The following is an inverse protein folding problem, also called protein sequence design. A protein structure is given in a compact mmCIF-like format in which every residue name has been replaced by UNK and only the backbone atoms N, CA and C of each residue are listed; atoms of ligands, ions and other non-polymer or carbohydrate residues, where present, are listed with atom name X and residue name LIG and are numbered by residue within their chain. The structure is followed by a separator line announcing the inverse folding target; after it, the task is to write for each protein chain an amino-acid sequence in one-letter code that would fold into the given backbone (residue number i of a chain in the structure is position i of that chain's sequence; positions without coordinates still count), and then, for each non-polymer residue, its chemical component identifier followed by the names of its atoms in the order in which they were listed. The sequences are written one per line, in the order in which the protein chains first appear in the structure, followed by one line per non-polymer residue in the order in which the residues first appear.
data_IF_155199049855
#
_entry.id   IF_155199049855
#
_cell.length_a   1.000
_cell.length_b   1.000
_cell.length_c   1.000
_cell.angle_alpha   90.00
_cell.angle_beta   90.00
_cell.angle_gamma   90.00
#
_symmetry.space_group_name_H-M   'P 1'
#
loop_
_entity.id
_entity.type
_entity.pdbx_description
1 polymer ?
#
# COMPACT_ATOMS: atom_id res chain seq x y z
N UNK A 1 -14.87 4.18 -20.39
CA UNK A 1 -14.33 4.54 -19.64
C UNK A 1 -14.78 5.05 -18.14
N UNK A 2 -14.38 3.71 -17.41
CA UNK A 2 -14.83 4.72 -15.67
C UNK A 2 -14.81 6.33 -15.44
N UNK A 3 -15.60 6.88 -15.84
CA UNK A 3 -16.20 7.99 -15.20
C UNK A 3 -15.47 8.84 -14.67
N UNK A 4 -14.74 7.81 -12.94
CA UNK A 4 -14.21 8.43 -11.98
C UNK A 4 -12.71 7.86 -11.90
N UNK A 5 -12.56 8.45 -11.03
CA UNK A 5 -10.73 8.21 -10.34
C UNK A 5 -11.23 6.65 -9.90
N UNK A 6 -10.06 5.81 -10.35
CA UNK A 6 -9.59 4.95 -9.80
C UNK A 6 -8.00 4.48 -9.03
N UNK A 7 -8.21 4.06 -7.60
CA UNK A 7 -6.88 3.10 -7.06
C UNK A 7 -6.96 1.77 -6.47
N UNK A 8 -6.12 1.07 -6.90
CA UNK A 8 -5.67 -0.34 -6.67
C UNK A 8 -4.44 -0.55 -5.60
N UNK A 9 -5.25 -0.81 -4.34
CA UNK A 9 -4.17 -1.11 -2.84
C UNK A 9 -3.83 -2.71 -3.44
N UNK A 10 -2.94 -2.70 -2.34
CA UNK A 10 -2.41 -3.99 -2.08
C UNK A 10 -3.58 -4.69 -0.83
N UNK A 11 -3.56 -5.89 -0.66
CA UNK A 11 -4.57 -6.57 -0.24
C UNK A 11 -3.92 -6.92 1.24
N UNK A 12 -2.53 -6.95 1.42
CA UNK A 12 -1.97 -7.46 2.78
C UNK A 12 -1.47 -6.36 3.70
N UNK A 13 -2.08 -5.12 3.37
CA UNK A 13 -2.10 -4.28 5.10
C UNK A 13 -2.29 -4.32 6.19
N UNK A 14 -2.17 -5.05 6.69
CA UNK A 14 -2.93 -5.19 7.51
C UNK A 14 -3.12 -4.05 8.99
N UNK A 15 -2.12 -3.42 8.67
CA UNK A 15 -1.96 -2.19 9.94
C UNK A 15 -3.09 -1.02 9.40
N UNK A 16 -3.11 -1.03 7.86
CA UNK A 16 -3.90 0.33 7.22
C UNK A 16 -5.03 0.73 8.15
N UNK A 17 -4.78 1.88 7.77
CA UNK A 17 -5.25 3.30 8.70
C UNK A 17 -6.38 4.06 7.64
N UNK A 18 -7.90 4.24 7.98
CA UNK A 18 -8.34 5.18 7.02
C UNK A 18 -7.75 6.45 7.14
N UNK A 19 -7.55 7.03 7.71
CA UNK A 19 -6.97 8.31 7.95
C UNK A 19 -6.01 8.93 6.97
N UNK A 20 -5.21 7.42 6.78
CA UNK A 20 -3.57 7.35 6.21
C UNK A 20 -3.87 7.31 4.91
N UNK A 21 -4.72 6.20 4.72
CA UNK A 21 -5.00 6.14 3.06
C UNK A 21 -6.19 7.46 2.31
N UNK A 22 -6.92 8.04 3.14
CA UNK A 22 -7.32 9.30 2.39
C UNK A 22 -6.26 10.39 2.84
N UNK A 23 -4.95 10.94 3.24
CA UNK A 23 -4.07 11.86 3.02
C UNK A 23 -3.17 10.86 1.61
N UNK A 24 -2.99 9.57 1.21
CA UNK A 24 -2.28 9.40 0.07
C UNK A 24 -3.41 9.43 -0.87
N UNK A 25 -4.51 8.98 -1.01
CA UNK A 25 -5.62 9.53 -2.27
C UNK A 25 -5.51 10.94 -2.43
N UNK A 26 -5.66 11.71 -1.34
CA UNK A 26 -5.71 13.32 -1.49
C UNK A 26 -4.66 13.81 -1.99
N UNK A 27 -3.20 13.41 -1.65
CA UNK A 27 -2.25 14.01 -2.00
C UNK A 27 -2.21 13.34 -3.65
N UNK A 28 -2.44 11.97 -3.78
CA UNK A 28 -2.47 11.14 -5.21
C UNK A 28 -3.32 12.17 -6.28
N UNK A 29 -4.22 13.10 -5.91
CA UNK A 29 -5.82 13.48 -6.73
C UNK A 29 -4.68 14.75 -7.31
N UNK A 30 -3.89 15.45 -6.92
CA UNK A 30 -2.67 16.32 -7.33
C UNK A 30 -2.15 15.52 -8.89
N UNK A 31 -2.06 14.22 -9.18
CA UNK A 31 -1.47 13.65 -10.40
C UNK A 31 -2.10 13.23 -11.39
N UNK A 32 -2.20 12.89 -12.65
CA UNK A 32 -3.02 11.97 -13.50
C UNK A 32 -3.08 10.70 -12.73
N UNK A 33 -1.27 10.32 -12.60
CA UNK A 33 -1.22 9.16 -12.09
C UNK A 33 -0.31 9.14 -10.89
N UNK A 34 -0.31 8.39 -9.83
CA UNK A 34 0.32 8.20 -8.99
C UNK A 34 0.64 7.09 -8.26
N UNK A 35 1.53 6.89 -6.93
CA UNK A 35 2.14 5.68 -6.63
C UNK A 35 2.31 6.31 -5.11
N UNK A 36 2.57 4.71 -4.45
CA UNK A 36 2.90 4.72 -2.87
C UNK A 36 3.73 3.65 -3.25
N UNK A 37 5.06 4.09 -2.57
CA UNK A 37 6.06 2.70 -1.98
C UNK A 37 5.25 2.04 -1.27
N UNK A 38 5.85 0.75 -1.14
CA UNK A 38 5.92 -0.08 -0.04
C UNK A 38 7.24 0.46 0.88
N UNK A 39 7.18 -0.19 2.24
CA UNK A 39 7.85 0.12 3.31
C UNK A 39 9.49 -0.49 3.15
N UNK A 40 9.32 -1.38 2.45
CA UNK A 40 10.85 -2.13 1.89
C UNK A 40 11.61 -1.00 0.71
N UNK A 41 10.56 -0.11 0.27
CA UNK A 41 11.14 0.65 -1.24
C UNK A 41 11.49 0.16 -2.21
N UNK A 42 11.06 -1.13 -2.67
CA UNK A 42 11.14 -1.71 -4.01
C UNK A 42 9.93 -1.95 -4.29
N UNK A 43 8.58 -1.94 -3.54
CA UNK A 43 7.37 -2.55 -4.22
C UNK A 43 6.36 -1.10 -4.29
N UNK A 44 5.36 -1.27 -4.73
CA UNK A 44 4.09 -0.56 -4.44
C UNK A 44 3.13 -0.83 -4.21
N UNK A 45 2.37 -0.41 -2.79
CA UNK A 45 1.02 -0.58 -2.16
C UNK A 45 0.06 0.19 -2.39
N UNK A 46 -0.06 1.14 -3.05
CA UNK A 46 -1.43 2.14 -3.74
C UNK A 46 -0.76 2.51 -5.11
N UNK A 47 -1.62 2.45 -6.52
CA UNK A 47 -1.15 2.87 -7.63
C UNK A 47 -2.77 3.59 -7.55
N UNK A 48 -2.98 4.94 -8.47
CA UNK A 48 -4.13 5.37 -8.78
C UNK A 48 -3.88 6.29 -10.20
N UNK A 49 -5.10 6.17 -10.88
CA UNK A 49 -5.37 7.28 -12.14
C UNK A 49 -6.74 8.34 -11.92
N UNK A 50 -6.15 9.04 -12.72
CA UNK A 50 -7.84 10.12 -12.51
C UNK A 50 -8.64 9.91 -13.44
N UNK A 51 -9.91 10.21 -13.51
CA UNK A 51 -10.66 9.65 -14.56
C UNK A 51 -10.48 10.28 -15.68
N UNK A 52 -10.23 9.23 -16.89
CA UNK A 52 -9.76 9.10 -18.22
C UNK A 52 -8.27 9.10 -18.52
N UNK A 53 -7.76 8.61 -17.28
CA UNK A 53 -6.44 8.05 -17.10
C UNK A 53 -6.66 6.48 -16.97
N UNK A 54 -5.57 5.33 -18.20
CA UNK A 54 -5.27 3.95 -17.42
C UNK A 54 -4.23 4.01 -16.14
N UNK A 55 -4.93 2.58 -15.58
CA UNK A 55 -4.18 2.52 -14.46
C UNK A 55 -2.92 2.16 -14.80
N UNK A 56 -2.72 1.48 -15.52
CA UNK A 56 -1.24 0.62 -16.29
C UNK A 56 -0.81 -0.05 -15.06
N UNK A 57 -1.42 -0.45 -14.67
CA UNK A 57 -0.62 -1.83 -13.44
C UNK A 57 0.51 -2.48 -13.38
N UNK A 58 1.53 -2.34 -13.00
CA UNK A 58 2.89 -2.89 -13.27
C UNK A 58 3.21 -3.36 -12.00
N UNK A 59 2.14 -4.07 -11.09
CA UNK A 59 2.36 -4.55 -9.65
C UNK A 59 3.69 -5.88 -9.87
N UNK A 60 4.06 -6.28 -8.53
CA UNK A 60 4.91 -7.52 -8.31
C UNK A 60 6.58 -6.77 -8.39
N UNK A 61 7.73 -7.77 -8.26
CA UNK A 61 9.05 -7.14 -8.35
C UNK A 61 9.48 -6.45 -8.79
N UNK A 62 10.01 -5.06 -8.36
CA UNK A 62 10.44 -3.84 -8.83
C UNK A 62 9.17 -3.20 -9.40
N UNK A 63 8.44 -3.39 -9.06
CA UNK A 63 6.99 -2.35 -9.43
C UNK A 63 6.84 -1.09 -8.88
N UNK A 64 8.28 -0.45 -8.31
CA UNK A 64 8.12 1.11 -7.98
C UNK A 64 9.07 1.74 -8.75
N UNK A 65 10.23 0.74 -9.61
CA UNK A 65 10.95 1.19 -10.62
C UNK A 65 9.79 1.44 -11.90
N UNK A 66 9.58 -0.16 -12.48
CA UNK A 66 7.76 -0.02 -13.07
C UNK A 66 7.14 0.80 -13.30
N UNK A 67 5.88 1.45 -12.09
CA UNK A 67 5.21 2.41 -11.89
C UNK A 67 6.03 3.68 -12.67
N UNK A 68 7.17 4.26 -11.75
CA UNK A 68 8.26 5.53 -12.37
C UNK A 68 8.21 5.36 -13.84
N UNK A 69 8.49 4.32 -14.31
CA UNK A 69 8.89 4.35 -15.81
C UNK A 69 7.60 4.23 -16.52
N UNK A 70 6.85 4.08 -15.99
CA UNK A 70 5.09 3.89 -16.54
C UNK A 70 5.05 5.26 -16.55
N UNK A 71 5.56 6.34 -15.83
CA UNK A 71 5.58 8.09 -15.64
C UNK A 71 4.16 8.47 -14.66
N UNK A 72 3.78 7.69 -13.50
CA UNK A 72 3.21 8.02 -12.51
C UNK A 72 4.19 8.40 -11.38
N UNK A 73 3.74 9.07 -11.02
CA UNK A 73 4.54 10.27 -9.45
C UNK A 73 4.81 9.45 -8.52
N UNK A 74 5.57 9.21 -7.76
CA UNK A 74 6.13 9.17 -6.66
C UNK A 74 5.82 9.59 -5.95
N UNK A 75 4.72 9.30 -4.85
CA UNK A 75 4.24 9.86 -3.76
C UNK A 75 4.72 9.90 -2.42
N UNK A 76 5.24 10.94 -1.83
CA UNK A 76 5.83 11.12 -0.30
C UNK A 76 5.21 11.98 0.71
N UNK A 77 3.94 11.97 0.89
CA UNK A 77 3.22 11.77 2.65
C UNK A 77 4.15 11.58 3.67
N UNK A 78 3.96 12.41 4.57
CA UNK A 78 4.45 11.94 5.76
C UNK A 78 3.56 10.98 6.54
N UNK A 79 3.41 10.36 7.78
CA UNK A 79 2.32 9.66 8.51
C UNK A 79 1.31 8.77 7.99
N UNK A 80 1.99 7.89 6.87
CA UNK A 80 1.29 7.13 6.21
C UNK A 80 1.82 5.53 6.14
N UNK A 81 2.38 5.26 7.14
CA UNK A 81 3.08 4.08 7.20
C UNK A 81 2.12 2.98 7.40
N UNK A 82 1.47 2.85 7.94
CA UNK A 82 0.23 2.01 7.46
C UNK A 82 -0.12 1.59 6.38
N UNK A 83 -0.30 2.28 5.36
CA UNK A 83 -0.21 2.07 4.07
C UNK A 83 0.83 1.36 3.09
N UNK A 84 2.40 2.03 3.50
CA UNK A 84 3.13 1.24 3.40
C UNK A 84 3.67 0.24 3.52
N UNK A 85 3.18 -0.38 4.80
CA UNK A 85 4.06 -2.03 5.10
C UNK A 85 2.65 -2.35 4.82
N UNK A 86 2.58 -3.42 3.72
CA UNK A 86 2.76 -4.89 3.48
C UNK A 86 3.23 -5.79 4.38
N UNK A 87 2.83 -6.91 4.21
CA UNK A 87 3.48 -7.99 4.78
C UNK A 87 3.34 -9.62 3.97
N UNK A 88 4.89 -9.97 3.45
CA UNK A 88 5.14 -10.72 2.81
C UNK A 88 5.67 -11.58 3.34
N UNK A 89 6.62 -11.14 4.27
CA UNK A 89 7.62 -11.99 5.46
C UNK A 89 7.25 -11.68 6.80
N UNK A 90 7.64 -12.28 7.73
CA UNK A 90 8.03 -12.33 9.21
C UNK A 90 8.62 -11.02 9.46
N UNK A 91 9.22 -10.24 8.83
CA UNK A 91 10.11 -8.96 9.74
C UNK A 91 8.61 -8.23 8.93
N UNK A 92 8.16 -8.32 8.04
CA UNK A 92 7.01 -7.00 7.85
C UNK A 92 5.98 -7.43 9.06
N UNK A 93 5.33 -8.58 9.33
CA UNK A 93 4.01 -9.48 10.24
C UNK A 93 5.07 -8.36 11.85
N UNK A 94 6.03 -8.52 12.08
CA UNK A 94 6.48 -7.55 13.27
C UNK A 94 6.63 -6.29 12.97
N UNK A 95 6.70 -5.42 11.97
CA UNK A 95 6.43 -4.05 11.35
C UNK A 95 5.24 -4.14 11.74
N UNK A 96 4.15 -4.34 10.94
CA UNK A 96 2.70 -4.24 11.00
C UNK A 96 2.59 -4.25 12.05
N UNK A 97 2.61 -5.46 13.40
CA UNK A 97 2.26 -5.62 14.56
C UNK A 97 2.56 -4.15 15.50
N UNK A 98 3.53 -3.59 14.96
CA UNK A 98 4.14 -2.54 16.05
C UNK A 98 3.41 -1.34 15.63
N UNK A 99 2.85 -1.12 13.96
CA UNK A 99 2.15 -0.46 13.95
C UNK A 99 0.60 -0.41 14.35
N UNK A 100 0.40 -1.69 15.09
CA UNK A 100 -1.23 -1.90 15.11
C UNK A 100 -1.97 -2.37 14.17
N UNK A 101 -2.01 -3.36 14.03
CA UNK A 101 -2.68 -4.48 12.71
C UNK A 101 -4.16 -4.65 13.87
N UNK A 102 -5.15 -4.71 12.77
CA UNK A 102 -6.66 -4.89 12.65
C UNK A 102 -6.89 -6.17 14.05
N UNK A 103 -7.88 -6.57 14.23
CA UNK A 103 -8.46 -7.58 14.99
C UNK A 103 -8.25 -9.26 14.66
N UNK A 104 -8.20 -9.17 12.88
CA UNK A 104 -8.29 -10.43 12.70
C UNK A 104 -6.76 -10.89 12.72
N UNK A 105 -6.33 -9.97 12.22
CA UNK A 105 -4.29 -10.31 11.73
C UNK A 105 -4.08 -10.34 13.19
N UNK A 106 -4.24 -9.50 14.50
CA UNK A 106 -3.79 -9.74 15.93
C UNK A 106 -4.41 -11.15 16.79
N UNK A 107 -5.09 -11.57 16.23
CA UNK A 107 -6.18 -13.05 16.81
C UNK A 107 -5.00 -14.03 15.65
N UNK A 108 -4.91 -13.95 14.81
CA UNK A 108 -4.11 -14.93 14.12
C UNK A 108 -2.52 -14.66 14.30
N UNK A 109 -2.28 -13.80 14.13
CA UNK A 109 -0.50 -13.76 14.91
C UNK A 109 -0.27 -14.31 16.46
N UNK A 110 -1.39 -14.05 17.49
CA UNK A 110 -1.35 -15.23 18.49
C UNK A 110 -1.35 -16.40 18.48
N UNK A 111 -1.75 -17.32 17.69
CA UNK A 111 -1.67 -18.29 17.01
C UNK A 111 -0.48 -18.79 16.63
N UNK A 112 0.44 -18.35 16.08
CA UNK A 112 1.90 -18.40 15.61
C UNK A 112 2.55 -18.12 16.90
N UNK A 113 2.21 -17.70 18.17
CA UNK A 113 3.62 -17.49 19.30
C UNK A 113 2.63 -18.82 20.14
N UNK A 114 1.76 -19.90 19.90
CA UNK A 114 1.64 -20.93 20.64
C UNK A 114 2.10 -21.92 19.54
N UNK A 115 3.50 -22.48 20.21
CA UNK A 115 4.16 -23.87 20.06
C UNK A 115 2.95 -24.77 19.87
N UNK A 116 2.74 -25.71 19.13
CA UNK A 116 1.91 -26.86 19.01
C UNK A 116 0.35 -26.83 18.73
N UNK A 117 0.39 -26.23 17.55
CA UNK A 117 -0.62 -26.76 16.57
C UNK A 117 -0.42 -27.61 15.61
#
# INVERSE_FOLDING_TARGET
HPAGAVAALNADLPALRPEELARVLDTASAFPRAFLSDAAGTGTTLLSAAPGQELLPRFGVGSRAGHRASGAVELRPDGVDSVRQDVDTGEDLRAALALGVGPRTAAAAARLLIPGQ
#
